data_IF_847195490271
#
_entry.id   IF_847195490271
#
_cell.length_a   1.000
_cell.length_b   1.000
_cell.length_c   1.000
_cell.angle_alpha   90.00
_cell.angle_beta   90.00
_cell.angle_gamma   90.00
#
_symmetry.space_group_name_H-M   'P 1'
#
loop_
_entity.id
_entity.type
_entity.pdbx_description
1 polymer ?
#
# COMPACT_ATOMS: atom_id res chain seq x y z
N UNK A 1 3.02 36.41 26.60
CA UNK A 1 1.77 35.24 25.86
C UNK A 1 2.44 34.29 25.43
N UNK A 2 2.36 33.22 25.99
CA UNK A 2 3.05 31.82 25.56
C UNK A 2 1.52 31.12 24.84
N UNK A 3 1.51 30.41 24.09
CA UNK A 3 0.38 29.76 23.80
C UNK A 3 0.90 28.16 23.11
N UNK A 4 1.63 27.63 23.97
CA UNK A 4 1.94 25.83 23.54
C UNK A 4 0.75 25.14 23.43
N UNK A 5 0.11 25.22 22.41
CA UNK A 5 -0.79 24.10 22.11
C UNK A 5 0.13 23.23 22.08
N UNK A 6 0.04 21.99 23.50
CA UNK A 6 0.14 20.65 23.58
C UNK A 6 -0.91 19.59 22.49
N UNK A 7 -0.75 19.20 21.59
CA UNK A 7 -1.25 17.94 21.01
C UNK A 7 -0.77 17.07 21.52
N UNK A 8 -2.20 16.49 22.10
CA UNK A 8 -2.40 15.13 23.04
C UNK A 8 -2.06 14.33 21.93
N UNK A 9 -0.64 13.92 22.38
CA UNK A 9 -0.19 12.10 21.32
C UNK A 9 -0.99 10.92 22.18
N UNK A 10 -2.04 11.13 21.42
CA UNK A 10 -3.14 9.83 21.68
C UNK A 10 -2.01 8.81 21.49
N UNK A 11 -2.20 7.70 22.34
CA UNK A 11 -1.19 6.53 22.17
C UNK A 11 -1.75 6.08 20.83
N UNK A 12 -0.41 5.40 20.47
CA UNK A 12 0.03 4.55 19.25
C UNK A 12 -1.17 3.49 19.12
N UNK A 13 -2.41 4.19 17.79
CA UNK A 13 -3.32 3.07 17.93
C UNK A 13 -2.48 1.67 17.22
N UNK A 14 -2.56 0.69 17.82
CA UNK A 14 -2.45 -0.36 17.48
C UNK A 14 -2.92 -1.05 15.92
N UNK A 15 -1.76 -1.46 15.18
CA UNK A 15 -1.67 -2.05 13.94
C UNK A 15 -2.93 -2.85 13.41
N UNK A 16 -2.92 -3.85 14.49
CA UNK A 16 -4.81 -4.86 14.48
C UNK A 16 -5.68 -3.92 14.41
N UNK A 17 -6.06 -2.58 15.03
CA UNK A 17 -7.30 -1.73 15.11
C UNK A 17 -7.05 -0.90 14.06
N UNK A 18 -6.58 -0.76 13.12
CA UNK A 18 -5.98 0.23 12.36
C UNK A 18 -6.59 -0.53 10.88
N UNK A 19 -6.03 -1.94 10.66
CA UNK A 19 -6.46 -2.69 10.02
C UNK A 19 -8.55 -3.11 9.96
N UNK A 20 -8.32 -3.03 11.24
CA UNK A 20 -9.94 -3.51 11.53
C UNK A 20 -10.82 -2.29 10.95
N UNK A 21 -10.09 -1.28 11.29
CA UNK A 21 -11.58 0.28 10.86
C UNK A 21 -11.81 0.52 9.07
N UNK A 22 -9.81 -0.27 9.06
CA UNK A 22 -10.18 -0.03 7.38
C UNK A 22 -10.79 -1.12 7.02
N UNK A 23 -10.87 -2.41 7.45
CA UNK A 23 -11.95 -3.59 6.90
C UNK A 23 -13.17 -2.66 7.07
N UNK A 24 -13.80 -2.22 7.72
CA UNK A 24 -15.35 -2.04 8.06
C UNK A 24 -15.57 -0.63 7.07
N UNK A 25 -14.39 -0.05 7.10
CA UNK A 25 -14.73 1.22 5.93
C UNK A 25 -14.31 0.56 4.31
N UNK A 26 -13.97 -0.25 3.98
CA UNK A 26 -14.28 -0.99 3.05
C UNK A 26 -15.02 -1.61 2.54
N UNK A 27 -15.89 -1.86 3.53
CA UNK A 27 -17.32 -2.81 3.85
C UNK A 27 -18.25 -1.47 3.68
N UNK A 28 -18.10 -0.70 4.01
CA UNK A 28 -19.24 0.68 3.87
C UNK A 28 -19.03 0.97 2.47
N UNK A 29 -18.03 0.84 1.75
CA UNK A 29 -17.56 1.23 0.42
C UNK A 29 -18.26 0.14 -0.56
N UNK A 30 -19.09 -0.88 -0.08
CA UNK A 30 -19.28 -1.96 -0.61
C UNK A 30 -18.64 -2.74 -1.51
N UNK A 31 -16.99 -2.99 -1.14
CA UNK A 31 -16.67 -4.00 -1.94
C UNK A 31 -16.30 -4.92 -1.80
N UNK A 32 -16.27 -6.09 -2.80
CA UNK A 32 -16.27 -7.72 -2.26
C UNK A 32 -14.99 -7.86 -1.68
N UNK A 33 -15.89 -9.07 -0.79
CA UNK A 33 -15.25 -9.92 -0.29
C UNK A 33 -14.05 -10.43 -0.41
N UNK A 34 -13.44 -10.21 -1.77
CA UNK A 34 -12.29 -10.73 -1.76
C UNK A 34 -11.26 -9.42 -1.64
N UNK A 35 -11.74 -8.06 -2.49
CA UNK A 35 -11.13 -6.96 -2.19
C UNK A 35 -11.00 -6.55 -1.07
N UNK A 36 -11.70 -6.70 0.15
CA UNK A 36 -11.73 -6.67 1.34
C UNK A 36 -10.47 -7.46 1.70
N UNK A 37 -10.62 -8.68 1.78
CA UNK A 37 -9.40 -9.39 2.26
C UNK A 37 -8.08 -8.84 2.03
N UNK A 38 -7.56 -8.87 0.56
CA UNK A 38 -6.71 -8.93 -0.20
C UNK A 38 -5.53 -7.14 0.28
N UNK A 39 -6.93 -6.15 0.47
CA UNK A 39 -6.53 -4.76 1.26
C UNK A 39 -6.02 -4.65 2.47
N UNK A 40 -6.90 -5.85 3.64
CA UNK A 40 -6.58 -6.08 4.55
C UNK A 40 -5.54 -6.39 4.95
N UNK A 41 -5.09 -7.59 4.23
CA UNK A 41 -3.87 -8.72 4.64
C UNK A 41 -2.61 -7.75 3.88
N UNK A 42 -2.68 -7.08 3.15
CA UNK A 42 -1.70 -6.73 2.58
C UNK A 42 -1.07 -4.97 3.24
N UNK A 43 -2.30 -4.55 3.12
CA UNK A 43 -2.17 -3.59 4.36
C UNK A 43 -1.35 -3.51 5.91
N UNK A 44 -1.89 -4.81 6.56
CA UNK A 44 -1.46 -5.56 7.76
C UNK A 44 0.25 -6.34 7.83
N UNK A 45 0.46 -6.84 6.76
CA UNK A 45 1.56 -7.11 6.42
C UNK A 45 2.59 -5.74 5.62
N UNK A 46 2.40 -4.68 5.38
CA UNK A 46 2.96 -3.50 5.36
C UNK A 46 3.18 -3.05 6.72
N UNK A 47 2.33 -2.81 7.36
CA UNK A 47 2.90 -2.04 8.60
C UNK A 47 3.22 -3.20 9.63
N UNK A 48 3.24 -4.28 9.33
CA UNK A 48 4.05 -5.70 10.80
C UNK A 48 5.44 -5.66 9.95
N UNK A 49 5.35 -4.88 8.78
CA UNK A 49 6.87 -5.12 8.24
C UNK A 49 7.68 -3.67 7.63
N UNK A 50 7.14 -2.73 7.77
CA UNK A 50 7.80 -1.36 7.59
C UNK A 50 7.36 -0.18 8.52
N UNK A 51 6.07 -0.62 8.97
CA UNK A 51 5.09 0.66 9.42
C UNK A 51 5.27 1.10 11.05
N UNK A 52 6.11 0.34 11.56
CA UNK A 52 6.70 0.85 13.04
C UNK A 52 5.62 0.39 14.10
N UNK A 53 6.21 1.67 15.09
CA UNK A 53 4.86 1.80 15.99
C UNK A 53 3.64 2.73 16.11
N UNK A 54 3.95 3.74 14.96
CA UNK A 54 3.26 4.70 15.03
C UNK A 54 2.62 5.06 13.34
N UNK A 55 1.93 4.97 13.05
CA UNK A 55 1.23 4.55 11.01
C UNK A 55 1.32 6.13 11.06
N UNK A 56 1.43 7.50 11.94
CA UNK A 56 1.70 8.32 11.42
C UNK A 56 3.28 9.11 11.10
N UNK A 57 4.54 8.69 11.63
CA UNK A 57 5.34 8.49 11.36
C UNK A 57 5.87 7.99 10.40
N UNK A 58 5.57 7.32 9.38
CA UNK A 58 5.47 6.43 8.10
C UNK A 58 5.61 7.86 7.35
N UNK A 59 6.78 7.73 6.74
CA UNK A 59 6.86 8.79 5.16
C UNK A 59 7.03 8.20 3.95
N UNK A 60 6.93 8.86 2.93
CA UNK A 60 7.06 8.73 1.62
C UNK A 60 8.10 7.47 1.42
N UNK A 61 9.48 7.90 1.99
CA UNK A 61 10.70 6.91 1.32
C UNK A 61 10.10 5.92 2.23
N UNK A 62 9.44 5.54 3.38
CA UNK A 62 9.44 3.98 4.13
C UNK A 62 8.10 3.19 3.04
N UNK A 63 7.83 4.05 2.56
CA UNK A 63 6.65 3.27 1.46
C UNK A 63 7.81 2.88 0.26
N UNK A 64 8.60 3.68 -0.49
CA UNK A 64 9.36 3.14 -1.49
C UNK A 64 9.78 2.77 -0.98
N UNK A 65 10.72 2.41 -0.09
CA UNK A 65 11.79 1.25 0.37
C UNK A 65 10.86 -0.01 0.48
N UNK A 66 9.71 -0.12 1.04
CA UNK A 66 9.10 -1.00 0.72
C UNK A 66 8.98 -1.61 0.01
N UNK A 67 8.01 -1.05 -1.10
CA UNK A 67 7.74 -1.63 -2.54
C UNK A 67 9.00 -1.80 -3.40
N UNK A 68 10.26 -1.06 -3.23
CA UNK A 68 12.07 -1.69 -3.53
C UNK A 68 11.66 -3.54 -3.28
N UNK A 69 11.78 -3.23 -1.79
CA UNK A 69 11.93 -4.88 -1.06
C UNK A 69 10.72 -5.61 -1.96
N UNK A 70 10.13 -5.62 -2.47
CA UNK A 70 8.79 -6.28 -3.03
C UNK A 70 9.21 -6.99 -4.39
N UNK A 71 10.00 -6.09 -4.84
CA UNK A 71 10.83 -6.79 -6.41
C UNK A 71 12.10 -7.65 -6.20
N UNK A 72 12.50 -7.61 -4.67
CA UNK A 72 14.28 -8.42 -4.13
C UNK A 72 12.95 -10.09 -3.25
N UNK A 73 11.83 -9.40 -3.08
CA UNK A 73 11.29 -10.66 -2.43
C UNK A 73 10.95 -11.90 -2.85
N UNK A 74 11.14 -13.13 -2.36
CA UNK A 74 10.79 -13.97 -3.42
C UNK A 74 9.72 -15.18 -2.38
N UNK A 75 8.89 -15.98 -2.86
CA UNK A 75 7.99 -16.67 -2.53
C UNK A 75 8.50 -18.18 -2.01
N UNK A 76 7.64 -18.78 -1.00
CA UNK A 76 8.02 -20.06 -0.66
C UNK A 76 8.71 -21.02 -1.72
N UNK A 77 8.49 -20.80 -2.83
CA UNK A 77 8.86 -21.94 -3.82
C UNK A 77 9.68 -21.15 -4.30
N UNK A 78 10.37 -20.10 -4.15
CA UNK A 78 11.53 -19.27 -5.08
C UNK A 78 11.48 -18.34 -5.93
N UNK A 79 10.20 -18.59 -5.95
CA UNK A 79 10.20 -16.81 -6.99
C UNK A 79 9.51 -15.65 -7.24
N UNK A 80 10.24 -14.67 -7.62
CA UNK A 80 9.59 -13.29 -7.41
C UNK A 80 8.08 -12.86 -7.56
N UNK A 81 7.47 -12.05 -6.58
CA UNK A 81 6.50 -11.76 -6.90
C UNK A 81 5.84 -11.25 -8.67
N UNK A 82 4.53 -11.58 -8.93
CA UNK A 82 3.98 -11.08 -10.59
C UNK A 82 3.95 -9.90 -10.01
N UNK A 83 3.61 -9.17 -11.14
CA UNK A 83 3.74 -7.67 -11.47
C UNK A 83 2.22 -7.32 -10.54
N UNK A 84 1.37 -7.92 -10.81
CA UNK A 84 -0.01 -8.29 -10.41
C UNK A 84 0.15 -8.11 -9.31
N UNK A 85 0.60 -9.18 -8.60
CA UNK A 85 0.90 -8.99 -7.19
C UNK A 85 1.65 -7.57 -6.44
N UNK A 86 2.41 -7.25 -6.96
CA UNK A 86 3.17 -5.83 -6.54
C UNK A 86 2.02 -4.78 -6.54
N UNK A 87 1.80 -4.69 -7.89
CA UNK A 87 0.48 -3.81 -7.86
C UNK A 87 -0.45 -3.30 -7.42
N UNK A 88 -1.20 -4.61 -6.89
CA UNK A 88 -2.35 -5.14 -6.22
C UNK A 88 -1.72 -4.71 -4.71
N UNK A 89 -0.30 -5.25 -4.10
CA UNK A 89 -0.21 -4.84 -3.30
C UNK A 89 0.01 -3.28 -2.30
N UNK A 90 0.97 -2.50 -4.06
CA UNK A 90 0.93 -1.06 -3.53
C UNK A 90 -0.28 -0.07 -3.72
N UNK A 91 -1.48 -1.00 -4.53
CA UNK A 91 -2.46 -0.57 -4.28
C UNK A 91 -3.53 -0.33 -2.93
N UNK A 92 -3.41 -1.29 -2.34
CA UNK A 92 -3.72 -1.85 -0.73
C UNK A 92 -2.93 -0.38 0.18
N UNK A 93 -1.91 -0.38 0.10
CA UNK A 93 -0.80 0.46 0.91
C UNK A 93 -1.32 2.11 0.40
N UNK A 94 -2.14 1.96 -0.88
CA UNK A 94 -2.63 3.46 -1.13
C UNK A 94 -4.10 3.83 -0.65
N UNK A 95 -4.74 2.96 -0.84
CA UNK A 95 -6.13 2.64 -0.39
C UNK A 95 -6.17 2.84 1.04
N UNK A 96 -5.75 2.10 2.15
CA UNK A 96 -5.35 2.58 3.14
C UNK A 96 -4.67 4.30 3.96
N UNK A 97 -3.36 4.52 3.37
CA UNK A 97 -3.70 5.86 3.97
C UNK A 97 -4.83 7.12 2.94
N UNK A 98 -5.23 6.28 1.74
CA UNK A 98 -6.36 7.71 1.93
C UNK A 98 -7.21 7.42 3.05
N UNK A 99 -7.39 5.97 3.03
CA UNK A 99 -8.95 5.96 4.63
C UNK A 99 -7.91 6.78 5.74
N UNK A 100 -6.95 6.48 6.30
CA UNK A 100 -6.00 6.53 7.24
C UNK A 100 -6.49 8.88 6.79
N UNK A 101 -6.13 9.46 5.72
CA UNK A 101 -6.46 10.62 5.87
C UNK A 101 -7.84 11.16 6.27
N UNK A 102 -8.77 10.49 5.03
CA UNK A 102 -10.43 10.74 5.08
C UNK A 102 -10.92 10.07 6.80
N UNK A 103 -10.17 9.63 7.38
CA UNK A 103 -10.84 9.11 9.01
C UNK A 103 -10.13 10.21 9.69
N UNK A 104 -9.30 11.56 9.60
CA UNK A 104 -8.66 12.42 10.11
C UNK A 104 -7.85 11.21 11.08
N UNK A 105 -7.01 10.15 10.85
CA UNK A 105 -6.20 9.50 11.14
C UNK A 105 -4.58 10.65 11.25
N UNK A 106 -4.39 10.57 9.96
CA UNK A 106 -3.11 11.47 9.72
C UNK A 106 -3.57 12.55 9.17
N UNK A 107 -3.07 13.71 8.81
CA UNK A 107 -3.01 14.93 8.31
C UNK A 107 -3.12 14.61 6.63
N UNK A 108 -1.86 14.19 5.89
CA UNK A 108 -1.38 14.06 5.09
C UNK A 108 -1.33 12.55 4.36
N UNK A 109 -1.72 12.02 3.97
CA UNK A 109 -1.32 10.62 2.75
C UNK A 109 0.07 10.91 2.45
N UNK A 110 1.11 10.18 3.08
CA UNK A 110 2.28 9.91 2.34
C UNK A 110 2.11 9.34 1.31
N UNK A 111 1.30 8.57 0.51
CA UNK A 111 1.36 7.55 -0.57
C UNK A 111 0.68 8.44 -1.58
N UNK A 112 -0.19 9.26 -1.48
CA UNK A 112 -0.47 10.54 -2.46
C UNK A 112 0.07 10.29 -3.68
N UNK A 113 1.34 10.98 -3.36
CA UNK A 113 2.30 11.17 -4.53
C UNK A 113 3.02 9.83 -5.46
N UNK A 114 2.58 8.59 -4.58
CA UNK A 114 2.92 7.50 -5.26
C UNK A 114 2.24 7.16 -6.75
N UNK A 115 3.08 6.64 -7.73
CA UNK A 115 1.77 6.16 -8.85
C UNK A 115 2.41 4.64 -8.73
N UNK A 116 1.17 3.50 -9.01
CA UNK A 116 0.97 2.86 -8.86
C UNK A 116 2.01 1.90 -10.16
N UNK A 117 3.05 1.25 -10.25
CA UNK A 117 3.72 0.57 -11.45
C UNK A 117 2.62 0.44 -12.58
N UNK A 118 2.40 0.55 -13.39
CA UNK A 118 2.02 -0.03 -15.42
C UNK A 118 2.12 -1.32 -15.09
N UNK A 119 0.38 -1.62 -15.43
CA UNK A 119 0.32 -3.53 -15.56
C UNK A 119 1.47 -3.64 -16.94
N UNK A 120 2.29 -4.11 -16.85
CA UNK A 120 3.26 -4.58 -18.20
C UNK A 120 2.45 -6.10 -17.90
N UNK A 121 2.58 -6.43 -19.37
CA UNK A 121 2.24 -8.16 -19.12
C UNK A 121 3.54 -8.77 -19.00
N UNK A 122 4.96 -8.16 -18.81
CA UNK A 122 6.28 -9.37 -18.41
C UNK A 122 6.89 -8.26 -17.66
N UNK A 123 6.76 -7.93 -16.74
CA UNK A 123 8.27 -7.52 -16.00
C UNK A 123 9.36 -8.20 -16.37
N UNK A 124 10.48 -7.99 -16.92
CA UNK A 124 11.34 -8.45 -17.11
C UNK A 124 11.91 -9.43 -16.06
N UNK A 125 12.45 -10.40 -17.01
CA UNK A 125 12.96 -11.57 -15.50
C UNK A 125 14.34 -11.32 -14.61
N UNK A 126 14.60 -9.84 -15.08
CA UNK A 126 15.57 -9.48 -14.23
C UNK A 126 15.56 -8.24 -13.01
N UNK A 127 16.28 -8.97 -12.16
CA UNK A 127 15.66 -7.81 -10.60
C UNK A 127 16.56 -5.97 -11.00
N UNK A 128 15.12 -5.62 -11.00
CA UNK A 128 15.32 -3.96 -10.98
C UNK A 128 15.97 -3.57 -10.11
N UNK A 129 16.81 -2.63 -10.19
CA UNK A 129 17.92 -1.78 -9.81
C UNK A 129 16.70 -0.87 -8.62
N UNK A 130 17.19 -0.46 -7.49
CA UNK A 130 16.60 0.85 -6.76
C UNK A 130 15.90 1.49 -7.33
N UNK A 131 16.82 2.23 -8.55
CA UNK A 131 16.56 3.18 -8.99
C UNK A 131 15.89 3.53 -10.17
N UNK A 132 15.26 2.26 -10.69
CA UNK A 132 14.79 2.04 -11.98
C UNK A 132 13.46 1.67 -11.36
N UNK A 133 13.42 1.12 -9.96
CA UNK A 133 11.97 0.92 -9.38
C UNK A 133 11.47 2.49 -9.23
N UNK A 134 12.13 3.45 -8.18
CA UNK A 134 11.85 4.49 -7.75
C UNK A 134 11.58 5.52 -9.53
N UNK A 135 12.28 5.33 -10.19
CA UNK A 135 11.57 6.10 -11.68
C UNK A 135 10.31 5.34 -12.03
N UNK A 136 10.31 4.28 -11.94
CA UNK A 136 8.67 3.48 -12.12
C UNK A 136 7.33 3.58 -11.57
N UNK A 137 7.80 4.32 -9.83
CA UNK A 137 6.89 4.56 -9.30
C UNK A 137 6.78 6.60 -9.50
N UNK A 138 7.50 7.11 -10.37
CA UNK A 138 7.04 8.51 -11.07
C UNK A 138 6.36 8.77 -12.15
N UNK A 139 6.82 7.33 -12.55
CA UNK A 139 6.03 7.25 -13.93
C UNK A 139 4.58 6.97 -14.12
N UNK A 140 4.09 8.08 -15.60
CA UNK A 140 2.74 8.18 -14.95
C UNK A 140 1.94 6.48 -15.41
N UNK A 141 0.70 6.35 -14.62
CA UNK A 141 -0.04 5.35 -14.84
C UNK A 141 -0.88 4.94 -15.83
N UNK A 142 0.03 4.34 -16.71
CA UNK A 142 -0.48 3.88 -18.31
C UNK A 142 -1.80 2.83 -18.33
N UNK A 143 -2.15 2.41 -17.27
CA UNK A 143 -3.47 1.57 -16.87
C UNK A 143 -4.92 2.07 -16.74
N UNK A 144 -4.66 3.63 -16.93
CA UNK A 144 -5.82 4.26 -16.40
C UNK A 144 -6.93 4.63 -17.00
N UNK A 145 -6.97 3.70 -18.23
CA UNK A 145 -8.32 3.83 -19.21
C UNK A 145 -9.25 2.46 -19.08
N UNK A 146 -8.82 1.39 -18.81
CA UNK A 146 -9.47 0.46 -18.75
C UNK A 146 -10.11 -0.46 -17.08
N UNK A 147 -11.79 -0.10 -17.36
CA UNK A 147 -11.77 -0.29 -15.62
C UNK A 147 -11.89 -1.96 -15.93
N UNK A 148 -10.67 -2.06 -14.64
CA UNK A 148 -10.87 -3.58 -14.15
C UNK A 148 -10.62 -3.57 -12.96
N UNK A 149 -12.03 -3.11 -11.61
CA UNK A 149 -11.61 -2.92 -10.31
C UNK A 149 -11.87 -4.73 -9.95
N UNK A 150 -11.24 -5.64 -9.90
CA UNK A 150 -10.49 -6.52 -8.97
C UNK A 150 -11.09 -8.04 -10.18
N UNK A 151 -10.76 -7.92 -11.15
CA UNK A 151 -10.37 -9.79 -12.08
C UNK A 151 -8.88 -9.70 -11.85
N UNK A 152 -8.31 -9.51 -11.03
CA UNK A 152 -6.75 -10.10 -10.55
C UNK A 152 -6.54 -11.15 -10.33
N UNK A 153 -7.88 -11.68 -9.39
CA UNK A 153 -8.01 -13.11 -9.07
C UNK A 153 -7.92 -14.27 -9.88
N UNK A 154 -7.60 -14.55 -11.19
CA UNK A 154 -8.11 -15.21 -11.52
C UNK A 154 -6.55 -16.19 -12.33
N UNK A 155 -5.46 -16.43 -11.81
CA UNK A 155 -4.09 -17.07 -12.46
C UNK A 155 -3.43 -17.23 -11.18
N UNK A 156 -4.12 -17.93 -10.15
CA UNK A 156 -3.54 -18.56 -9.02
C UNK A 156 -4.59 -19.51 -8.51
N UNK A 157 -5.12 -20.14 -9.14
CA UNK A 157 -5.73 -21.72 -8.51
C UNK A 157 -4.99 -22.48 -9.77
#
# INVERSE_FOLDING_TARGET
HSVIIILKKGAPMNNDKLVFKFKEYLKVLNRSPSTIKYYTDYSKEFLDTAGGEDVKAITRSVIEDYIAGLYDHRTRVGKPYSNGTICLKVRSIKRFFEFLEQTNIIFIDPAESIKEPPKVKSLPQRVLTRKEILSLLDQPNLGTRIGIRDRAILELF
#
